data_IF_691257167650
#
_entry.id   IF_691257167650
#
_cell.length_a   1.000
_cell.length_b   1.000
_cell.length_c   1.000
_cell.angle_alpha   90.00
_cell.angle_beta   90.00
_cell.angle_gamma   90.00
#
_symmetry.space_group_name_H-M   'P 1'
#
loop_
_entity.id
_entity.type
_entity.pdbx_description
1 polymer ?
#
# COMPACT_ATOMS: atom_id res chain seq x y z
N UNK A 1 -61.51 -39.82 -0.94
CA UNK A 1 -61.68 -38.89 -1.97
C UNK A 1 -61.02 -36.94 -1.10
N UNK A 2 -60.59 -35.96 -1.95
CA UNK A 2 -59.79 -35.62 -1.69
C UNK A 2 -60.47 -34.56 -0.97
N UNK A 3 -59.45 -33.57 0.20
CA UNK A 3 -60.46 -32.45 0.55
C UNK A 3 -61.03 -31.31 -0.40
N UNK A 4 -60.11 -31.32 -1.86
CA UNK A 4 -61.07 -30.41 -2.98
C UNK A 4 -61.92 -30.99 -2.80
N UNK A 5 -61.94 -32.60 -3.42
CA UNK A 5 -63.37 -33.47 -4.13
C UNK A 5 -64.42 -32.73 -3.33
N UNK A 6 -64.42 -33.02 -2.36
CA UNK A 6 -65.14 -33.06 -1.24
C UNK A 6 -66.06 -31.49 -1.18
N UNK A 7 -64.70 -30.40 -1.04
CA UNK A 7 -65.51 -28.73 -0.67
C UNK A 7 -65.81 -28.61 -2.31
N UNK A 8 -65.76 -28.86 -3.66
CA UNK A 8 -66.08 -28.74 -4.59
C UNK A 8 -67.70 -29.67 -4.99
N UNK A 9 -68.05 -30.76 -4.08
CA UNK A 9 -68.76 -31.58 -3.75
C UNK A 9 -70.19 -30.92 -3.20
N UNK A 10 -69.37 -30.27 -2.15
CA UNK A 10 -70.62 -29.31 -1.21
C UNK A 10 -70.75 -28.05 -1.90
N UNK A 11 -70.22 -27.36 -2.87
CA UNK A 11 -70.67 -26.30 -3.60
C UNK A 11 -71.78 -26.85 -4.26
N UNK A 12 -71.44 -27.59 -5.05
CA UNK A 12 -72.22 -28.29 -6.29
C UNK A 12 -73.58 -28.30 -4.84
N UNK A 13 -73.68 -29.14 -3.91
CA UNK A 13 -75.07 -29.12 -3.09
C UNK A 13 -75.58 -28.08 -3.06
N UNK A 14 -74.64 -27.10 -2.14
CA UNK A 14 -75.06 -25.88 -1.65
C UNK A 14 -75.64 -24.92 -3.31
N UNK A 15 -75.56 -25.25 -4.34
CA UNK A 15 -76.03 -24.99 -5.41
C UNK A 15 -77.90 -25.31 -6.01
N UNK A 16 -77.62 -26.35 -5.89
CA UNK A 16 -79.12 -27.12 -5.67
C UNK A 16 -79.88 -27.32 -4.40
N UNK A 17 -79.43 -26.49 -3.90
CA UNK A 17 -79.99 -26.22 -2.43
C UNK A 17 -80.22 -24.36 -2.16
N UNK A 18 -80.81 -23.81 -2.91
CA UNK A 18 -80.00 -22.44 -2.35
C UNK A 18 -81.01 -21.59 -1.14
N UNK A 19 -82.16 -22.59 -1.07
CA UNK A 19 -83.31 -21.76 0.29
C UNK A 19 -81.96 -22.71 1.69
N UNK A 20 -81.44 -23.40 1.36
CA UNK A 20 -81.00 -23.93 2.56
C UNK A 20 -80.30 -22.96 3.39
N UNK A 21 -80.56 -21.93 4.09
CA UNK A 21 -79.28 -21.33 4.87
C UNK A 21 -78.32 -21.64 5.63
N UNK A 22 -78.37 -22.98 6.25
CA UNK A 22 -77.19 -23.22 6.53
C UNK A 22 -76.47 -23.56 6.11
N UNK A 23 -76.22 -24.64 4.92
CA UNK A 23 -76.20 -24.80 4.42
C UNK A 23 -74.82 -23.41 3.16
N UNK A 24 -75.62 -22.30 3.18
CA UNK A 24 -74.93 -21.57 2.20
C UNK A 24 -73.73 -20.75 3.11
N UNK A 25 -74.54 -20.30 4.26
CA UNK A 25 -73.46 -20.48 5.62
C UNK A 25 -72.42 -20.99 5.53
N UNK A 26 -72.21 -22.05 5.80
CA UNK A 26 -71.17 -23.36 6.19
C UNK A 26 -70.21 -22.72 4.54
N UNK A 27 -70.56 -22.62 3.39
CA UNK A 27 -70.25 -22.22 2.45
C UNK A 27 -69.52 -21.38 2.09
N UNK A 28 -70.44 -20.28 2.65
CA UNK A 28 -69.43 -18.92 2.56
C UNK A 28 -68.29 -18.77 3.91
N UNK A 29 -68.22 -19.49 4.94
CA UNK A 29 -67.25 -19.73 6.01
C UNK A 29 -66.25 -20.41 5.29
N UNK A 30 -66.32 -21.80 4.08
CA UNK A 30 -65.57 -22.35 3.64
C UNK A 30 -64.66 -21.48 3.31
N UNK A 31 -65.48 -20.68 1.52
CA UNK A 31 -64.98 -19.40 0.86
C UNK A 31 -63.68 -18.38 1.22
N UNK A 32 -63.86 -17.94 2.84
CA UNK A 32 -63.52 -17.21 3.84
C UNK A 32 -62.65 -17.96 3.88
N UNK A 33 -61.92 -18.92 4.89
CA UNK A 33 -60.79 -19.50 5.25
C UNK A 33 -60.00 -19.80 3.92
N UNK A 34 -60.68 -20.11 3.03
CA UNK A 34 -59.54 -20.44 1.62
C UNK A 34 -58.86 -19.81 1.33
N UNK A 35 -59.81 -18.47 1.41
CA UNK A 35 -59.24 -17.09 0.98
C UNK A 35 -57.95 -16.46 1.82
N UNK A 36 -58.28 -16.89 3.13
CA UNK A 36 -57.15 -16.27 4.18
C UNK A 36 -56.29 -17.50 4.22
N UNK A 37 -56.29 -18.33 4.23
CA UNK A 37 -54.84 -19.49 4.09
C UNK A 37 -54.16 -19.32 2.80
N UNK A 38 -55.00 -18.84 1.78
CA UNK A 38 -54.39 -18.05 0.44
C UNK A 38 -53.38 -17.00 0.72
N UNK A 39 -53.94 -15.96 1.23
CA UNK A 39 -53.05 -14.38 1.61
C UNK A 39 -52.13 -15.33 3.08
N UNK A 40 -52.26 -16.17 3.79
CA UNK A 40 -51.40 -16.47 4.63
C UNK A 40 -50.24 -17.53 4.13
N UNK A 41 -50.29 -18.16 2.90
CA UNK A 41 -49.33 -19.07 1.77
C UNK A 41 -48.67 -17.94 1.35
N UNK A 42 -49.08 -16.90 0.76
CA UNK A 42 -48.20 -15.75 0.10
C UNK A 42 -47.70 -14.88 0.71
N UNK A 43 -47.96 -14.34 2.37
CA UNK A 43 -47.43 -13.25 3.17
C UNK A 43 -46.23 -14.21 3.81
N UNK A 44 -46.19 -15.63 3.75
CA UNK A 44 -45.57 -16.63 4.38
C UNK A 44 -44.06 -16.91 3.38
N UNK A 45 -44.82 -17.14 2.23
CA UNK A 45 -43.71 -17.23 1.14
C UNK A 45 -42.73 -15.55 1.18
N UNK A 46 -43.79 -14.23 1.27
CA UNK A 46 -43.26 -13.55 1.14
C UNK A 46 -41.92 -13.13 2.15
N UNK A 47 -42.17 -12.85 3.19
CA UNK A 47 -41.79 -13.19 4.69
C UNK A 47 -40.46 -14.26 4.68
N UNK A 48 -40.35 -15.11 3.65
CA UNK A 48 -39.01 -16.25 3.91
C UNK A 48 -38.32 -15.55 2.34
N UNK A 49 -38.99 -15.14 1.35
CA UNK A 49 -38.19 -14.26 0.33
C UNK A 49 -37.64 -12.79 0.95
N UNK A 50 -37.95 -12.09 1.92
CA UNK A 50 -37.29 -10.78 2.51
C UNK A 50 -36.29 -11.29 3.41
N UNK A 51 -36.82 -12.20 3.98
CA UNK A 51 -35.28 -12.85 5.23
C UNK A 51 -34.31 -13.46 4.29
N UNK A 52 -34.56 -14.54 3.13
CA UNK A 52 -33.34 -14.79 2.53
C UNK A 52 -32.72 -13.49 1.56
N UNK A 53 -33.27 -12.62 1.14
CA UNK A 53 -32.92 -11.44 0.82
C UNK A 53 -31.73 -10.83 1.93
N UNK A 54 -32.36 -10.19 3.44
CA UNK A 54 -31.77 -9.74 4.48
C UNK A 54 -30.35 -10.83 4.75
N UNK A 55 -30.27 -11.88 4.92
CA UNK A 55 -29.05 -13.02 5.17
C UNK A 55 -28.09 -12.11 3.96
N UNK A 56 -28.50 -11.98 2.68
CA UNK A 56 -27.74 -12.06 1.56
C UNK A 56 -27.11 -10.43 1.79
N UNK A 57 -27.79 -9.52 2.24
CA UNK A 57 -27.41 -8.01 2.24
C UNK A 57 -26.41 -8.15 3.56
N UNK A 58 -26.57 -9.10 4.51
CA UNK A 58 -25.74 -9.11 5.82
C UNK A 58 -24.60 -9.91 5.16
N UNK A 59 -24.00 -10.85 4.87
CA UNK A 59 -23.31 -11.45 3.57
C UNK A 59 -22.48 -10.23 3.27
N UNK A 60 -22.84 -9.58 2.06
CA UNK A 60 -22.55 -8.79 1.32
C UNK A 60 -21.79 -7.01 2.29
N UNK A 61 -22.44 -6.99 3.41
CA UNK A 61 -21.99 -5.79 4.34
C UNK A 61 -21.00 -6.41 5.05
N UNK A 62 -20.86 -7.73 5.40
CA UNK A 62 -19.78 -8.46 6.30
C UNK A 62 -18.46 -8.44 5.53
N UNK A 63 -18.80 -8.66 4.01
CA UNK A 63 -17.63 -8.74 3.19
C UNK A 63 -17.14 -7.75 3.09
N UNK A 64 -17.84 -6.65 2.43
CA UNK A 64 -16.89 -4.99 2.27
C UNK A 64 -16.75 -4.60 4.04
N UNK A 65 -17.17 -4.96 4.94
CA UNK A 65 -16.85 -4.20 6.40
C UNK A 65 -15.38 -5.09 6.36
N UNK A 66 -15.27 -6.00 6.47
CA UNK A 66 -13.93 -6.91 6.37
C UNK A 66 -12.67 -6.75 5.16
N UNK A 67 -12.93 -6.09 3.97
CA UNK A 67 -12.45 -5.50 3.27
C UNK A 67 -12.18 -4.02 3.82
N UNK A 68 -12.89 -3.22 4.47
CA UNK A 68 -12.50 -2.01 4.94
C UNK A 68 -11.62 -1.88 5.73
N UNK A 69 -11.82 -3.38 6.85
CA UNK A 69 -10.31 -2.99 8.06
C UNK A 69 -9.57 -3.20 7.43
N UNK A 70 -9.19 -4.30 6.29
CA UNK A 70 -7.85 -4.65 5.95
C UNK A 70 -7.06 -3.20 5.14
N UNK A 71 -7.98 -2.36 4.59
CA UNK A 71 -7.56 -1.13 4.00
C UNK A 71 -7.07 -0.16 5.14
N UNK A 72 -8.09 -0.18 6.16
CA UNK A 72 -7.74 0.81 7.16
C UNK A 72 -6.21 0.42 7.97
N UNK A 73 -6.02 -0.83 8.48
CA UNK A 73 -5.10 -1.60 9.08
C UNK A 73 -3.59 -1.19 8.06
N UNK A 74 -3.54 -1.46 6.97
CA UNK A 74 -3.00 -0.82 5.93
C UNK A 74 -2.34 0.19 5.84
N UNK A 75 -3.54 1.36 5.60
CA UNK A 75 -2.84 2.82 5.73
C UNK A 75 -2.42 3.02 7.18
N UNK A 76 -3.25 2.72 8.22
CA UNK A 76 -2.64 2.69 9.41
C UNK A 76 -1.17 2.77 9.44
N UNK A 77 -0.54 1.36 8.75
CA UNK A 77 0.93 0.78 8.84
C UNK A 77 1.45 1.93 7.89
N UNK A 78 0.59 2.15 6.44
CA UNK A 78 1.93 3.39 5.82
C UNK A 78 2.06 4.31 6.40
N UNK A 79 1.41 5.10 7.09
CA UNK A 79 1.25 6.15 8.22
C UNK A 79 2.40 6.12 9.46
N UNK A 80 2.48 5.14 9.78
CA UNK A 80 3.43 5.01 10.76
C UNK A 80 4.91 4.75 10.15
N UNK A 81 4.94 4.00 8.89
CA UNK A 81 6.26 3.70 8.02
C UNK A 81 6.67 5.31 7.47
N UNK A 82 5.87 6.13 6.97
CA UNK A 82 5.81 7.44 6.54
C UNK A 82 6.01 8.34 7.82
N UNK A 83 5.51 8.57 8.63
CA UNK A 83 6.67 8.99 9.99
C UNK A 83 7.83 8.80 10.72
N UNK A 84 8.07 7.70 11.04
CA UNK A 84 9.56 7.15 10.91
C UNK A 84 9.92 7.75 9.66
N UNK A 85 10.09 7.44 8.48
CA UNK A 85 11.04 7.88 7.58
C UNK A 85 11.03 9.49 8.09
N UNK A 86 9.75 10.41 8.09
CA UNK A 86 10.31 11.92 8.14
C UNK A 86 11.16 11.86 9.63
N UNK A 87 10.81 11.16 10.67
CA UNK A 87 11.72 11.38 11.32
C UNK A 87 13.02 11.18 11.19
N UNK A 88 13.76 10.09 10.59
CA UNK A 88 15.06 9.77 9.93
C UNK A 88 15.48 10.78 9.59
N UNK A 89 14.62 11.27 8.41
CA UNK A 89 15.49 12.73 7.32
C UNK A 89 15.12 14.35 8.16
N UNK A 90 14.49 14.17 9.27
CA UNK A 90 14.43 15.65 10.25
C UNK A 90 15.88 15.23 11.09
N UNK A 91 16.26 14.40 11.50
CA UNK A 91 17.51 13.86 11.94
C UNK A 91 18.64 14.05 11.36
N UNK A 92 18.77 13.44 9.86
CA UNK A 92 19.57 13.69 8.78
C UNK A 92 20.04 14.91 8.75
N UNK A 93 18.57 15.96 8.33
CA UNK A 93 19.02 17.38 8.20
C UNK A 93 19.62 18.26 9.17
N UNK A 94 18.89 18.00 10.27
CA UNK A 94 19.78 18.49 11.70
C UNK A 94 21.27 18.12 11.98
N UNK A 95 21.62 17.26 11.36
CA UNK A 95 23.19 16.78 11.45
C UNK A 95 23.73 17.58 10.53
N UNK A 96 23.46 17.79 8.92
CA UNK A 96 23.73 18.63 7.79
C UNK A 96 24.00 20.02 8.16
N UNK A 97 22.98 20.17 8.90
CA UNK A 97 22.84 22.22 9.53
C UNK A 97 23.70 22.05 10.78
N UNK A 98 24.45 20.75 11.41
CA UNK A 98 25.00 21.08 12.33
C UNK A 98 26.54 21.24 11.80
N UNK A 99 27.11 20.46 10.89
CA UNK A 99 28.17 20.40 10.05
C UNK A 99 28.37 21.04 9.23
N UNK A 100 27.78 22.01 8.21
CA UNK A 100 27.78 23.22 8.13
C UNK A 100 27.99 24.31 9.07
N UNK A 101 27.16 24.35 9.94
CA UNK A 101 27.27 25.29 11.09
C UNK A 101 28.81 25.51 11.48
N UNK A 102 29.47 24.10 11.71
CA UNK A 102 30.48 23.80 11.88
C UNK A 102 31.90 24.16 11.05
N UNK A 103 31.17 23.79 9.51
CA UNK A 103 32.43 24.28 8.52
C UNK A 103 32.33 25.64 8.38
N UNK A 104 31.33 26.66 8.77
CA UNK A 104 30.84 27.70 8.76
C UNK A 104 31.96 28.76 9.57
N UNK A 105 32.18 28.08 10.47
CA UNK A 105 32.94 28.57 12.07
C UNK A 105 34.53 28.53 11.82
N UNK A 106 34.85 27.58 11.23
CA UNK A 106 36.03 26.80 10.52
C UNK A 106 36.75 27.95 9.81
N UNK A 107 36.06 28.00 8.51
CA UNK A 107 36.47 28.82 7.60
C UNK A 107 36.62 30.79 8.11
N UNK A 108 35.97 31.04 9.16
CA UNK A 108 35.56 32.52 9.98
C UNK A 108 36.65 32.31 11.00
N UNK A 109 36.96 30.99 10.93
CA UNK A 109 38.21 31.37 12.13
C UNK A 109 39.83 31.48 11.49
N UNK A 110 39.90 30.30 10.54
CA UNK A 110 40.81 30.81 9.59
C UNK A 110 41.20 31.61 8.62
N UNK A 111 39.79 32.35 8.43
CA UNK A 111 39.86 33.62 7.69
C UNK A 111 40.55 34.94 8.24
N UNK A 112 40.18 34.97 9.77
CA UNK A 112 40.67 35.79 10.87
C UNK A 112 41.78 35.16 10.75
N UNK A 113 42.73 34.17 11.31
CA UNK A 113 44.01 34.03 11.51
C UNK A 113 44.82 34.03 9.89
N UNK A 114 44.14 34.06 8.79
CA UNK A 114 45.22 34.37 7.82
C UNK A 114 45.51 36.04 7.65
N UNK A 115 44.00 36.88 8.44
CA UNK A 115 44.54 38.39 8.15
C UNK A 115 44.99 39.35 9.33
N UNK A 116 45.06 38.37 10.43
CA UNK A 116 46.33 38.65 11.71
C UNK A 116 47.56 38.12 11.53
N UNK A 117 47.65 36.99 10.48
CA UNK A 117 49.14 36.56 10.18
C UNK A 117 50.15 37.56 9.42
N UNK A 118 50.99 38.00 9.95
CA UNK A 118 51.99 38.19 9.01
C UNK A 118 52.74 37.86 7.65
N UNK A 119 53.10 36.41 7.74
CA UNK A 119 53.68 36.12 7.50
C UNK A 119 53.22 35.29 6.04
N UNK A 120 53.58 35.43 5.05
CA UNK A 120 52.95 34.85 3.59
C UNK A 120 53.34 33.28 3.86
N UNK A 121 53.98 32.41 4.67
CA UNK A 121 53.89 31.13 4.52
C UNK A 121 53.27 30.88 5.98
N UNK A 122 52.96 31.29 7.06
CA UNK A 122 52.09 31.45 8.03
C UNK A 122 50.45 31.57 7.18
N UNK A 123 50.04 32.14 6.39
CA UNK A 123 49.20 32.44 5.57
C UNK A 123 48.66 30.88 5.03
N UNK A 124 49.86 30.18 4.08
CA UNK A 124 49.96 29.62 3.15
C UNK A 124 49.58 27.82 3.96
N UNK A 125 50.09 27.69 5.03
CA UNK A 125 49.60 26.97 6.12
C UNK A 125 48.49 27.27 7.28
N UNK A 126 47.93 28.07 7.37
CA UNK A 126 46.31 28.10 7.56
C UNK A 126 45.58 27.70 7.00
N UNK A 127 45.70 27.78 5.41
CA UNK A 127 44.76 28.06 4.31
C UNK A 127 44.91 26.09 4.02
N UNK A 128 46.17 25.78 3.74
CA UNK A 128 46.19 24.38 3.93
C UNK A 128 45.65 23.53 4.83
N UNK A 129 45.52 23.76 5.70
CA UNK A 129 45.29 22.94 6.97
C UNK A 129 43.56 22.97 7.15
N UNK A 130 43.00 24.17 6.41
CA UNK A 130 41.45 24.58 6.66
C UNK A 130 40.87 22.98 5.17
N UNK A 131 41.97 23.50 4.35
CA UNK A 131 41.40 22.55 2.77
C UNK A 131 41.53 21.24 3.41
N UNK A 132 42.76 20.48 4.12
CA UNK A 132 42.77 19.68 4.47
C UNK A 132 41.53 19.06 5.25
N UNK A 133 41.21 19.73 6.56
CA UNK A 133 39.76 19.16 7.50
C UNK A 133 38.81 19.32 6.37
N UNK A 134 38.70 20.26 5.10
CA UNK A 134 36.96 20.18 5.21
C UNK A 134 37.19 19.23 3.76
N UNK A 135 38.51 18.81 2.80
CA UNK A 135 38.27 17.69 1.81
C UNK A 135 39.32 16.49 1.99
N UNK A 136 39.91 16.25 3.17
CA UNK A 136 40.75 15.19 2.91
C UNK A 136 40.58 14.40 4.41
N UNK A 137 39.86 13.43 4.18
CA UNK A 137 39.29 12.60 5.42
C UNK A 137 40.67 12.13 5.94
N UNK A 138 40.95 11.45 7.21
CA UNK A 138 41.97 11.16 7.90
C UNK A 138 42.47 9.56 7.00
N UNK A 139 41.97 8.87 6.25
CA UNK A 139 42.15 8.10 5.26
C UNK A 139 42.37 7.93 3.68
N UNK A 140 43.40 8.94 3.59
CA UNK A 140 43.61 9.99 2.31
C UNK A 140 44.69 8.76 1.57
N UNK A 141 45.50 7.28 2.50
CA UNK A 141 46.82 6.59 1.86
C UNK A 141 45.79 5.82 0.46
N UNK A 142 44.44 6.01 -0.27
CA UNK A 142 43.80 5.68 -1.06
C UNK A 142 43.67 6.61 -2.30
N UNK A 143 45.17 6.99 -3.04
CA UNK A 143 45.09 8.05 -4.28
C UNK A 143 43.88 7.51 -5.75
N UNK A 144 43.34 6.28 -5.89
CA UNK A 144 42.82 5.95 -6.59
C UNK A 144 43.36 5.86 -8.03
N UNK A 145 43.21 4.05 -7.83
CA UNK A 145 44.11 3.75 -9.26
C UNK A 145 43.31 4.47 -10.82
N UNK A 146 43.76 5.39 -11.63
CA UNK A 146 43.61 6.04 -12.70
C UNK A 146 42.77 4.70 -13.92
N UNK A 147 41.69 3.89 -13.55
CA UNK A 147 41.47 3.04 -14.68
C UNK A 147 41.81 3.81 -16.23
N UNK A 148 42.72 3.64 -17.03
CA UNK A 148 42.93 3.96 -18.24
C UNK A 148 42.31 3.00 -19.20
N UNK A 149 41.51 1.93 -18.99
CA UNK A 149 41.22 0.67 -20.10
C UNK A 149 39.61 1.65 -20.31
N UNK A 150 40.07 1.47 -21.73
CA UNK A 150 38.91 1.50 -22.56
C UNK A 150 37.77 0.58 -22.23
N UNK A 151 36.51 1.02 -21.99
CA UNK A 151 35.00 -0.03 -21.82
C UNK A 151 35.24 -1.33 -22.81
N UNK A 152 35.58 -2.78 -22.44
CA UNK A 152 35.68 -3.85 -23.61
C UNK A 152 34.31 -3.73 -24.15
N UNK A 153 34.16 -2.87 -25.36
CA UNK A 153 33.03 -3.29 -26.02
C UNK A 153 33.08 -4.60 -26.52
N UNK A 154 32.13 -5.39 -26.74
CA UNK A 154 32.44 -7.11 -26.83
C UNK A 154 32.31 -7.28 -28.43
N UNK A 155 31.98 -6.04 -29.27
CA UNK A 155 31.41 -6.53 -30.39
C UNK A 155 32.40 -5.88 -31.98
N UNK A 156 33.58 -5.21 -31.09
CA UNK A 156 34.75 -4.44 -32.19
C UNK A 156 35.79 -6.04 -31.76
N UNK A 157 35.78 -6.47 -33.11
CA UNK A 157 37.23 -7.60 -33.66
C UNK A 157 38.58 -7.16 -32.78
N UNK A 158 38.95 -7.98 -31.76
CA UNK A 158 40.28 -7.57 -30.63
C UNK A 158 41.34 -7.80 -31.86
N UNK A 159 41.99 -6.78 -32.45
CA UNK A 159 42.99 -7.24 -33.01
C UNK A 159 44.71 -7.28 -31.90
N UNK A 160 44.76 -8.55 -32.03
CA UNK A 160 45.85 -8.94 -30.72
C UNK A 160 46.79 -8.10 -30.23
N UNK A 161 46.34 -7.20 -29.13
CA UNK A 161 47.36 -6.84 -28.71
C UNK A 161 48.50 -7.84 -27.91
N UNK A 162 49.42 -8.20 -28.30
CA UNK A 162 50.58 -8.84 -28.12
C UNK A 162 51.03 -7.64 -26.89
N UNK A 163 50.92 -8.49 -25.62
CA UNK A 163 51.67 -7.85 -24.81
C UNK A 163 52.65 -6.73 -24.97
N UNK A 164 52.38 -5.35 -24.93
CA UNK A 164 53.30 -4.67 -24.74
C UNK A 164 54.82 -4.45 -23.93
N UNK A 165 55.78 -4.65 -24.15
CA UNK A 165 57.24 -5.41 -23.70
C UNK A 165 57.36 -4.23 -22.78
N UNK A 166 56.68 -3.42 -22.03
CA UNK A 166 57.24 -2.26 -21.45
C UNK A 166 57.55 -2.85 -20.05
N UNK A 167 58.17 -4.15 -19.54
CA UNK A 167 58.47 -4.28 -18.81
C UNK A 167 60.29 -5.03 -19.46
N UNK A 168 60.52 -4.57 -19.98
CA UNK A 168 62.05 -5.74 -20.41
C UNK A 168 62.97 -4.20 -19.97
N UNK A 169 63.97 -4.81 -18.70
CA UNK A 169 64.99 -4.27 -18.06
C UNK A 169 66.22 -4.26 -19.40
N UNK A 170 66.82 -3.19 -18.69
CA UNK A 170 68.00 -2.98 -19.77
C UNK A 170 68.84 -3.13 -19.87
N UNK A 171 69.18 -4.41 -18.58
CA UNK A 171 70.77 -4.80 -18.58
C UNK A 171 70.35 -6.22 -18.48
N UNK A 172 69.61 -7.04 -19.47
CA UNK A 172 69.39 -8.44 -19.77
C UNK A 172 69.91 -8.18 -21.76
N UNK A 173 71.40 -9.02 -21.67
CA UNK A 173 71.89 -8.96 -22.70
C UNK A 173 72.15 -11.15 -23.14
#
# INVERSE_FOLDING_TARGET
>A
MDIDDRVDSLYKLARNYPDNRELQEAVAVIKSLRSSQGQYKRWNQQYRDDNSHLKDQIVEISATNIELQKELDSLTSEMRNLTEEKAKITAEREKVIAELKQIEMEVKVAAHNVRSTKSVYGKLTILWTLVKSLFLDDNWEDFGSIDNNLPSDPDRPQMGSGQSNINKSLLDK
#
